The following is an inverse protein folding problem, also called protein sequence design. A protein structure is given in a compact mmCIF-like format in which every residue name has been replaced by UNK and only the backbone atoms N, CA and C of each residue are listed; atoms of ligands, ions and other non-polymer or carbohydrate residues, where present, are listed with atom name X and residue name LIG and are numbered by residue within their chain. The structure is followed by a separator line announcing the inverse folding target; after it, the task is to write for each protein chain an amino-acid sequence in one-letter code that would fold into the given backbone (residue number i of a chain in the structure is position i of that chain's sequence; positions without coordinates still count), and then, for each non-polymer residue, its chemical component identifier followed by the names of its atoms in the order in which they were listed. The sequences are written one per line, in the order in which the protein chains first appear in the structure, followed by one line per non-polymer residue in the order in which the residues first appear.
data_IF_430650645288
#
_entry.id   IF_430650645288
#
_cell.length_a   1.000
_cell.length_b   1.000
_cell.length_c   1.000
_cell.angle_alpha   90.00
_cell.angle_beta   90.00
_cell.angle_gamma   90.00
#
_symmetry.space_group_name_H-M   'P 1'
#
loop_
_entity.id
_entity.type
_entity.pdbx_description
1 polymer ?
#
# COMPACT_ATOMS: atom_id res chain seq x y z
N UNK A 1 13.44 5.30 -2.52
CA UNK A 1 14.17 4.45 -2.10
C UNK A 1 13.25 3.12 -1.52
N UNK A 2 13.99 2.34 -2.31
CA UNK A 2 13.41 0.64 -2.22
C UNK A 2 12.77 0.46 -1.20
N UNK A 3 11.10 -0.05 -1.44
CA UNK A 3 10.21 -0.12 -0.24
C UNK A 3 11.04 -1.51 0.87
N UNK A 4 11.91 -2.49 0.34
CA UNK A 4 12.73 -3.27 1.40
C UNK A 4 13.70 -2.37 2.23
N UNK A 5 14.09 -1.75 1.56
CA UNK A 5 15.03 -0.94 2.46
C UNK A 5 14.60 0.41 3.70
N UNK A 6 13.17 0.83 3.10
CA UNK A 6 12.36 1.46 4.30
C UNK A 6 12.33 0.29 5.39
N UNK A 7 11.89 -0.81 5.31
CA UNK A 7 11.27 -1.54 5.92
C UNK A 7 12.21 -2.07 6.65
N UNK A 8 13.47 -2.54 5.77
CA UNK A 8 15.07 -2.93 6.90
C UNK A 8 15.19 -1.84 8.13
N UNK A 9 15.41 -0.26 7.71
CA UNK A 9 15.57 0.45 7.99
C UNK A 9 14.88 0.60 9.54
N UNK A 10 13.33 0.87 9.44
CA UNK A 10 12.76 0.92 10.39
C UNK A 10 12.82 -0.60 11.33
N UNK A 11 12.72 -2.20 10.92
CA UNK A 11 12.81 -3.00 11.72
C UNK A 11 14.68 -2.78 12.17
N UNK A 12 15.69 -2.02 11.62
CA UNK A 12 16.84 -1.57 12.47
C UNK A 12 16.82 -0.84 13.56
N UNK A 13 15.85 0.08 13.62
CA UNK A 13 15.41 1.18 14.34
C UNK A 13 14.91 0.18 15.82
N UNK A 14 13.86 -0.13 15.29
CA UNK A 14 13.03 -1.33 16.87
C UNK A 14 14.32 -2.23 17.30
N UNK A 15 15.28 -2.67 16.10
CA UNK A 15 16.42 -3.42 17.00
C UNK A 15 16.92 -2.62 18.23
N UNK A 16 17.48 -1.29 17.34
CA UNK A 16 18.39 -0.42 18.25
C UNK A 16 17.04 0.05 19.85
N UNK A 17 15.98 0.48 19.27
CA UNK A 17 15.23 0.92 20.56
C UNK A 17 15.34 -0.62 21.70
N UNK A 18 15.28 -1.53 21.44
CA UNK A 18 15.05 -2.77 22.34
C UNK A 18 17.10 -2.91 23.00
N UNK A 19 18.06 -2.70 22.48
CA UNK A 19 19.40 -2.86 22.38
C UNK A 19 19.67 -1.31 23.50
N UNK A 20 18.99 -0.04 23.23
CA UNK A 20 19.17 0.69 24.28
C UNK A 20 18.56 0.20 25.40
N UNK A 21 17.00 -0.22 25.63
CA UNK A 21 16.32 -0.86 26.37
C UNK A 21 17.45 -1.29 27.42
N UNK A 22 17.89 -2.60 26.67
CA UNK A 22 18.34 -3.84 27.59
C UNK A 22 19.75 -3.21 28.04
N UNK A 23 20.66 -2.37 27.83
CA UNK A 23 21.29 -1.51 28.39
C UNK A 23 21.26 -0.54 29.60
N UNK A 24 20.30 0.16 29.76
CA UNK A 24 19.48 0.72 30.22
C UNK A 24 19.26 -0.44 31.69
N UNK A 25 18.41 -1.09 31.28
CA UNK A 25 18.01 -2.19 32.63
C UNK A 25 18.82 -2.78 32.87
N UNK A 26 20.12 -3.03 32.42
CA UNK A 26 21.12 -3.86 33.22
C UNK A 26 22.07 -2.97 34.07
N UNK A 27 22.71 -1.83 33.47
CA UNK A 27 23.10 -0.91 33.90
C UNK A 27 22.55 0.02 34.97
N UNK A 28 21.49 0.41 35.21
CA UNK A 28 20.61 1.17 35.69
C UNK A 28 19.71 0.58 36.70
N UNK A 29 18.90 -0.66 36.34
CA UNK A 29 18.14 -1.25 37.67
C UNK A 29 18.66 -2.21 37.99
N UNK A 30 19.76 -3.04 37.34
CA UNK A 30 20.72 -4.02 37.79
C UNK A 30 20.33 -5.65 37.55
N UNK A 31 18.98 -5.29 36.54
CA UNK A 31 18.36 -6.43 36.26
C UNK A 31 19.73 -7.56 35.55
N UNK A 32 19.19 -9.09 35.58
CA UNK A 32 19.98 -10.07 34.61
C UNK A 32 20.11 -9.85 33.05
N UNK A 33 20.90 -10.26 32.23
CA UNK A 33 21.12 -9.62 30.73
C UNK A 33 19.61 -10.34 30.67
N UNK A 34 18.80 -11.56 30.44
CA UNK A 34 18.04 -12.32 30.22
C UNK A 34 16.77 -11.04 30.78
N UNK A 35 16.46 -11.21 31.94
CA UNK A 35 15.26 -10.10 32.57
C UNK A 35 15.28 -8.90 31.77
N UNK A 36 16.43 -8.21 31.17
CA UNK A 36 16.48 -6.82 30.66
C UNK A 36 15.97 -6.80 29.29
N UNK A 37 16.53 -7.94 28.32
CA UNK A 37 15.96 -8.46 27.12
C UNK A 37 14.41 -8.56 27.51
N UNK A 38 13.89 -9.43 28.10
CA UNK A 38 12.94 -10.07 28.03
C UNK A 38 11.70 -8.05 28.54
N UNK A 39 11.74 -7.67 29.65
CA UNK A 39 11.64 -6.36 29.54
C UNK A 39 11.54 -5.05 28.28
N UNK A 40 12.55 -5.17 27.94
CA UNK A 40 12.98 -4.09 26.67
C UNK A 40 12.27 -4.50 25.54
N UNK A 41 12.09 -6.25 25.14
CA UNK A 41 11.24 -6.54 24.45
C UNK A 41 9.68 -6.30 24.74
N UNK A 42 9.25 -6.98 25.83
CA UNK A 42 7.99 -6.80 26.19
C UNK A 42 7.11 -4.92 26.03
N UNK A 43 8.50 -4.45 27.11
CA UNK A 43 7.93 -2.78 26.85
C UNK A 43 8.04 -2.46 25.12
N UNK A 44 9.27 -2.25 24.06
CA UNK A 44 8.95 -1.97 22.81
C UNK A 44 7.65 -2.19 21.90
N UNK A 45 7.22 -3.81 22.32
CA UNK A 45 6.33 -4.52 21.77
C UNK A 45 4.75 -4.14 21.92
N UNK A 46 5.01 -3.16 23.39
CA UNK A 46 3.70 -3.24 23.97
C UNK A 46 2.93 -3.81 24.42
N UNK A 47 3.30 -5.28 24.99
CA UNK A 47 2.81 -6.01 25.02
C UNK A 47 2.75 -6.10 26.71
N UNK A 48 3.25 -5.98 27.30
CA UNK A 48 3.48 -5.17 29.15
C UNK A 48 2.96 -6.25 29.76
N UNK A 49 3.37 -7.41 30.42
CA UNK A 49 2.88 -8.06 31.49
C UNK A 49 2.52 -7.44 32.60
N UNK A 50 3.47 -6.35 33.04
CA UNK A 50 3.62 -5.83 34.23
C UNK A 50 3.94 -6.97 35.36
N UNK A 51 4.64 -8.13 35.11
CA UNK A 51 5.86 -8.59 35.92
C UNK A 51 7.00 -8.40 36.56
N UNK A 52 7.44 -7.55 35.26
CA UNK A 52 8.53 -6.49 35.74
C UNK A 52 8.87 -5.22 35.50
N UNK A 53 8.68 -4.47 36.26
CA UNK A 53 8.88 -2.98 35.77
C UNK A 53 10.08 -2.16 36.45
N UNK A 54 10.31 -0.86 36.12
CA UNK A 54 10.93 0.11 36.25
C UNK A 54 11.08 0.57 37.61
N UNK A 55 11.63 0.39 38.91
CA UNK A 55 11.88 0.22 40.38
C UNK A 55 12.37 1.92 40.61
N UNK A 56 14.04 2.13 39.88
CA UNK A 56 14.78 3.26 40.18
C UNK A 56 13.66 4.56 39.85
N UNK A 57 13.92 5.50 40.44
CA UNK A 57 13.46 7.13 39.96
C UNK A 57 13.96 7.47 38.24
N UNK A 58 15.45 7.62 38.18
CA UNK A 58 16.03 7.61 37.12
C UNK A 58 15.24 6.65 35.95
N UNK A 59 15.38 5.15 36.04
CA UNK A 59 14.50 4.46 35.46
C UNK A 59 13.03 4.54 34.47
N UNK A 60 12.21 4.87 35.78
CA UNK A 60 10.92 5.70 35.39
C UNK A 60 10.94 6.96 34.94
N UNK A 61 11.78 7.74 34.84
CA UNK A 61 12.17 8.98 34.07
C UNK A 61 12.45 8.72 32.70
N UNK A 62 13.63 7.57 32.34
CA UNK A 62 14.15 6.99 30.79
C UNK A 62 12.34 6.31 30.27
N UNK A 63 11.87 5.40 31.02
CA UNK A 63 10.92 4.70 30.18
C UNK A 63 9.55 5.67 30.10
N UNK A 64 9.56 6.49 30.59
CA UNK A 64 8.38 7.72 30.33
C UNK A 64 8.66 8.09 28.83
N UNK A 65 10.29 8.66 28.50
CA UNK A 65 10.57 8.75 27.23
C UNK A 65 10.49 7.97 26.14
N UNK A 66 11.26 6.90 26.41
CA UNK A 66 11.82 6.09 25.67
C UNK A 66 10.81 4.95 25.01
N UNK A 67 9.59 4.55 26.05
CA UNK A 67 8.19 3.99 25.93
C UNK A 67 7.28 4.96 24.43
N UNK A 68 7.75 5.67 24.61
CA UNK A 68 7.18 6.97 23.72
C UNK A 68 7.59 6.83 22.32
N UNK A 69 8.97 7.12 22.73
CA UNK A 69 9.93 7.04 21.08
C UNK A 69 9.75 5.31 20.20
N UNK A 70 9.85 4.45 21.18
CA UNK A 70 9.64 2.73 20.78
C UNK A 70 8.67 2.19 20.06
N UNK A 71 7.48 3.14 20.86
CA UNK A 71 6.18 2.72 20.36
C UNK A 71 5.71 2.91 18.89
N UNK A 72 6.13 4.36 18.89
CA UNK A 72 6.28 5.42 17.44
C UNK A 72 7.17 4.71 16.71
N UNK A 73 8.04 4.18 16.38
CA UNK A 73 9.41 2.87 16.04
C UNK A 73 8.33 1.61 15.62
N UNK A 74 8.28 1.12 16.43
CA UNK A 74 7.34 0.28 15.65
C UNK A 74 6.27 0.40 15.40
N UNK A 75 5.10 0.91 15.59
CA UNK A 75 4.20 1.43 14.60
C UNK A 75 4.71 1.97 13.21
N UNK A 76 5.56 2.29 13.23
CA UNK A 76 6.19 2.92 11.92
C UNK A 76 6.64 1.82 11.11
N UNK A 77 7.22 0.90 12.34
CA UNK A 77 7.91 -0.70 11.24
C UNK A 77 6.74 -1.04 10.97
N UNK A 78 5.09 -1.56 11.35
CA UNK A 78 4.38 -1.74 10.91
C UNK A 78 3.20 -1.41 9.59
N UNK A 79 3.56 0.00 9.76
CA UNK A 79 2.82 0.69 8.62
C UNK A 79 3.86 0.19 7.65
N UNK A 80 5.42 0.26 7.11
CA UNK A 80 6.01 0.31 5.99
C UNK A 80 5.93 -1.81 5.89
N UNK A 81 5.75 -2.23 6.73
CA UNK A 81 5.86 -3.95 6.37
C UNK A 81 4.39 -4.13 5.77
N UNK A 82 2.89 -3.49 6.49
CA UNK A 82 1.83 -3.58 5.70
C UNK A 82 1.86 -2.89 4.38
N UNK A 83 2.46 -1.77 4.02
CA UNK A 83 2.43 -1.19 2.51
C UNK A 83 3.51 -1.71 1.85
N UNK A 84 4.56 -2.67 2.38
CA UNK A 84 5.13 -3.57 1.57
C UNK A 84 4.53 -4.72 1.18
N UNK A 85 3.30 -5.63 2.16
CA UNK A 85 2.71 -6.77 1.54
C UNK A 85 1.73 -5.97 0.99
N UNK A 86 1.02 -4.93 0.64
CA UNK A 86 0.30 -4.56 -0.28
C UNK A 86 0.23 -4.11 -1.45
N UNK A 87 1.88 -3.93 -1.54
CA UNK A 87 2.54 -3.24 -3.01
C UNK A 87 2.90 -4.63 -3.34
N UNK A 88 2.99 -5.67 -3.06
CA UNK A 88 3.54 -7.07 -3.29
C UNK A 88 2.10 -7.91 -3.96
N UNK A 89 1.02 -7.58 -3.27
CA UNK A 89 -0.29 -7.96 -3.79
C UNK A 89 -0.72 -7.32 -4.58
N UNK A 90 -0.33 -6.39 -5.19
CA UNK A 90 -0.71 -5.34 -6.25
C UNK A 90 -0.03 -5.58 -7.82
N UNK A 91 1.51 -5.93 -7.20
CA UNK A 91 2.53 -6.27 -8.16
C UNK A 91 1.76 -7.61 -8.76
N UNK A 92 1.08 -8.58 -7.83
CA UNK A 92 1.21 -9.99 -8.19
C UNK A 92 -0.42 -10.07 -9.38
N UNK A 93 -0.89 -9.45 -8.61
CA UNK A 93 -1.85 -9.11 -9.74
C UNK A 93 -2.16 -8.34 -10.93
N UNK A 94 -0.82 -7.18 -10.59
CA UNK A 94 -0.86 -6.73 -12.43
C UNK A 94 -0.33 -7.55 -12.93
N UNK A 95 0.36 -8.10 -12.57
CA UNK A 95 1.10 -9.06 -13.53
C UNK A 95 0.32 -10.34 -13.40
N UNK A 96 -0.83 -10.95 -13.33
CA UNK A 96 -1.38 -12.01 -13.38
C UNK A 96 -2.46 -11.18 -14.39
N UNK A 97 -3.32 -10.32 -13.90
CA UNK A 97 -4.08 -9.66 -15.12
C UNK A 97 -3.41 -9.27 -16.40
N UNK A 98 -2.48 -9.14 -16.86
CA UNK A 98 -1.41 -8.35 -17.89
C UNK A 98 -0.95 -9.83 -18.59
N UNK A 99 -0.91 -11.45 -17.86
CA UNK A 99 -0.34 -12.50 -18.50
C UNK A 99 -1.47 -13.32 -18.77
N UNK A 100 -2.72 -12.51 -18.37
CA UNK A 100 -3.99 -13.61 -18.52
C UNK A 100 -4.43 -13.90 -20.24
N UNK A 101 -4.20 -14.90 -21.43
CA UNK A 101 -5.22 -14.56 -22.16
C UNK A 101 -6.57 -14.76 -22.19
N UNK A 102 -7.46 -14.04 -22.97
CA UNK A 102 -8.50 -13.33 -22.71
C UNK A 102 -9.38 -14.54 -22.73
N UNK A 103 -10.45 -14.77 -22.21
CA UNK A 103 -11.59 -15.47 -22.71
C UNK A 103 -12.89 -14.87 -23.29
N UNK A 104 -13.89 -15.78 -23.17
CA UNK A 104 -14.77 -15.45 -24.36
C UNK A 104 -16.31 -14.65 -23.53
N UNK A 105 -15.92 -14.90 -21.98
CA UNK A 105 -16.51 -13.62 -21.29
C UNK A 105 -15.99 -12.50 -21.13
N UNK A 106 -14.55 -12.29 -21.05
CA UNK A 106 -13.94 -11.25 -21.27
C UNK A 106 -13.88 -10.25 -22.16
N UNK A 107 -14.03 -11.12 -23.51
CA UNK A 107 -14.11 -10.59 -24.63
C UNK A 107 -15.36 -9.79 -24.97
N UNK A 108 -16.64 -10.59 -24.56
CA UNK A 108 -17.85 -9.60 -24.41
C UNK A 108 -17.96 -8.57 -24.07
N UNK A 109 -17.13 -8.61 -22.53
CA UNK A 109 -17.27 -7.31 -21.34
C UNK A 109 -15.91 -6.32 -21.80
N UNK A 110 -15.10 -6.46 -23.06
CA UNK A 110 -14.23 -5.79 -24.03
C UNK A 110 -14.57 -5.12 -25.04
N UNK A 111 -15.66 -5.85 -25.76
CA UNK A 111 -16.40 -5.16 -26.68
C UNK A 111 -17.42 -4.34 -26.46
N UNK A 112 -17.09 -2.59 -26.47
CA UNK A 112 -17.71 -1.53 -25.72
C UNK A 112 -18.40 -1.53 -26.71
N UNK A 113 -18.32 -1.49 -28.16
CA UNK A 113 -18.89 -1.15 -29.39
C UNK A 113 -20.50 -2.24 -29.73
N UNK A 114 -19.68 -3.37 -29.62
CA UNK A 114 -20.86 -4.34 -29.88
C UNK A 114 -20.51 -4.98 -30.98
N UNK A 115 -19.55 -4.14 -32.24
CA UNK A 115 -19.34 -5.02 -33.29
C UNK A 115 -18.60 -6.40 -33.83
N UNK A 116 -18.67 -7.11 -32.56
CA UNK A 116 -18.46 -8.59 -32.82
C UNK A 116 -16.83 -8.73 -32.54
N UNK A 117 -15.68 -7.51 -32.62
CA UNK A 117 -14.00 -7.48 -32.22
C UNK A 117 -13.78 -6.59 -31.70
N UNK A 118 -12.49 -7.23 -30.37
CA UNK A 118 -12.21 -6.04 -29.77
C UNK A 118 -10.74 -5.43 -30.40
N UNK A 119 -10.91 -4.30 -30.33
CA UNK A 119 -10.19 -3.15 -30.94
C UNK A 119 -8.81 -3.17 -29.78
N UNK A 120 -7.68 -2.67 -30.58
CA UNK A 120 -6.49 -2.75 -29.63
C UNK A 120 -6.65 -1.24 -27.98
N UNK A 121 -7.48 -0.93 -28.07
CA UNK A 121 -8.19 -0.06 -27.17
C UNK A 121 -8.95 -0.51 -26.49
N UNK A 122 -9.99 -1.11 -27.20
CA UNK A 122 -10.93 -1.60 -26.28
C UNK A 122 -10.03 -2.44 -25.44
N UNK A 123 -9.36 -3.28 -25.84
CA UNK A 123 -8.36 -4.20 -24.91
C UNK A 123 -7.98 -3.79 -23.73
N UNK A 124 -6.72 -2.73 -24.15
CA UNK A 124 -6.37 -1.46 -23.09
C UNK A 124 -7.44 -1.31 -22.12
N UNK A 125 -8.10 -0.58 -22.78
CA UNK A 125 -8.82 -0.10 -21.47
C UNK A 125 -9.92 -0.91 -20.91
N UNK A 126 -10.10 -2.29 -21.03
CA UNK A 126 -10.64 -3.09 -20.72
C UNK A 126 -9.39 -3.67 -19.53
N UNK A 127 -8.10 -3.66 -20.12
CA UNK A 127 -7.40 -4.09 -18.89
C UNK A 127 -7.16 -3.13 -17.88
N UNK A 128 -7.04 -2.05 -18.48
CA UNK A 128 -7.16 -0.64 -17.50
C UNK A 128 -8.02 -0.72 -16.37
N UNK A 129 -9.20 -1.00 -17.07
CA UNK A 129 -10.51 -1.28 -15.67
C UNK A 129 -10.09 -2.64 -14.94
N UNK A 130 -9.64 -4.04 -15.29
CA UNK A 130 -9.18 -4.92 -14.59
C UNK A 130 -7.93 -4.71 -13.44
N UNK A 131 -7.13 -3.84 -14.12
CA UNK A 131 -6.59 -3.52 -12.95
C UNK A 131 -6.82 -2.24 -11.84
N UNK A 132 -7.95 -2.01 -11.85
CA UNK A 132 -8.73 -1.06 -10.91
C UNK A 132 -7.79 0.19 -11.38
N UNK A 133 -7.27 0.71 -12.43
CA UNK A 133 -7.19 1.90 -12.66
C UNK A 133 -8.22 3.02 -13.31
N UNK A 134 -9.30 2.64 -14.12
CA UNK A 134 -10.38 3.06 -14.84
C UNK A 134 -11.42 2.44 -14.08
N UNK A 135 -12.10 3.64 -13.54
CA UNK A 135 -14.09 2.68 -13.20
C UNK A 135 -14.74 2.24 -14.04
N UNK A 136 -15.55 1.58 -14.38
CA UNK A 136 -16.97 1.67 -14.93
C UNK A 136 -17.85 2.96 -15.58
N UNK A 137 -17.67 3.47 -14.70
CA UNK A 137 -18.27 4.85 -14.61
C UNK A 137 -17.81 5.98 -15.32
N UNK A 138 -16.46 6.26 -15.45
CA UNK A 138 -15.77 6.68 -15.76
C UNK A 138 -15.61 6.37 -17.21
N UNK A 139 -15.35 5.06 -17.96
CA UNK A 139 -15.53 4.56 -19.16
C UNK A 139 -16.66 4.80 -19.65
N UNK A 140 -17.91 5.46 -18.82
CA UNK A 140 -19.52 5.42 -19.25
C UNK A 140 -19.55 6.74 -20.01
N UNK A 141 -18.81 7.26 -18.70
CA UNK A 141 -19.08 8.88 -19.26
C UNK A 141 -18.10 9.44 -20.13
N UNK A 142 -16.57 8.86 -20.35
CA UNK A 142 -16.23 9.30 -21.55
C UNK A 142 -16.64 9.10 -23.13
N UNK A 143 -16.82 7.23 -22.99
CA UNK A 143 -18.04 7.27 -24.21
C UNK A 143 -19.49 8.05 -24.46
N UNK A 144 -20.00 8.57 -23.15
CA UNK A 144 -20.82 9.56 -23.55
C UNK A 144 -20.95 10.61 -23.63
N UNK A 145 -19.11 11.20 -23.57
CA UNK A 145 -18.64 12.87 -24.07
C UNK A 145 -18.66 12.44 -25.80
N UNK A 146 -18.10 11.24 -25.81
CA UNK A 146 -17.74 10.81 -27.46
C UNK A 146 -18.97 10.58 -28.04
N UNK A 147 -19.89 10.27 -27.35
CA UNK A 147 -21.15 10.03 -28.45
C UNK A 147 -21.63 11.27 -28.83
N UNK A 148 -21.53 12.04 -28.07
CA UNK A 148 -22.00 13.98 -28.24
C UNK A 148 -20.96 14.67 -29.16
N UNK A 149 -19.95 14.36 -29.31
CA UNK A 149 -19.22 14.84 -30.31
C UNK A 149 -18.89 14.03 -31.95
N UNK A 150 -19.85 12.38 -31.95
CA UNK A 150 -19.79 12.07 -32.87
C UNK A 150 -20.81 12.26 -33.76
N UNK A 151 -21.17 13.32 -34.18
CA UNK A 151 -22.22 13.79 -35.13
C UNK A 151 -22.88 12.96 -35.64
N UNK A 152 -22.19 12.41 -36.44
CA UNK A 152 -22.37 11.33 -37.63
C UNK A 152 -22.40 9.69 -37.05
N UNK A 153 -22.23 9.63 -35.88
CA UNK A 153 -22.53 8.26 -35.06
C UNK A 153 -21.13 6.94 -36.03
N UNK A 154 -20.35 7.61 -36.50
CA UNK A 154 -19.53 7.02 -37.40
C UNK A 154 -18.39 6.03 -36.47
N UNK A 155 -18.69 6.14 -35.16
CA UNK A 155 -17.33 5.81 -34.13
C UNK A 155 -15.92 6.47 -34.03
N UNK A 156 -15.71 7.64 -35.22
CA UNK A 156 -15.02 8.59 -35.04
C UNK A 156 -15.38 9.89 -34.63
N UNK A 157 -14.34 10.71 -33.96
CA UNK A 157 -14.58 12.57 -34.12
C UNK A 157 -13.84 12.31 -35.20
N UNK A 158 -14.92 13.49 -36.19
CA UNK A 158 -14.27 14.06 -37.58
C UNK A 158 -13.98 15.75 -37.17
N UNK A 159 -13.27 15.99 -38.18
CA UNK A 159 -12.81 17.52 -38.14
C UNK A 159 -13.88 18.32 -38.35
N UNK A 160 -14.89 18.12 -39.34
CA UNK A 160 -16.47 18.51 -39.15
C UNK A 160 -17.10 18.45 -37.70
N UNK A 161 -17.07 17.21 -36.94
CA UNK A 161 -17.88 17.63 -35.92
C UNK A 161 -17.50 18.31 -34.69
N UNK A 162 -16.45 18.98 -34.66
CA UNK A 162 -16.02 19.79 -33.95
C UNK A 162 -15.71 21.00 -34.49
N UNK A 163 -16.35 21.24 -35.95
CA UNK A 163 -16.37 23.03 -36.27
C UNK A 163 -17.55 23.20 -36.39
N UNK A 164 -18.64 21.89 -36.34
CA UNK A 164 -19.95 22.20 -35.88
C UNK A 164 -20.60 22.38 -34.71
N UNK A 165 -19.84 22.35 -33.62
CA UNK A 165 -20.04 22.21 -32.34
C UNK A 165 -18.94 23.55 -31.58
N UNK A 166 -18.54 24.56 -32.67
CA UNK A 166 -18.21 26.10 -32.50
C UNK A 166 -19.04 27.01 -32.17
N UNK A 167 -20.16 26.61 -32.73
CA UNK A 167 -21.82 27.74 -33.03
C UNK A 167 -22.70 27.66 -32.27
#
# INVERSE_FOLDING_TARGET
MRIRMKVALALGVVVLCIGIGVGVMHFVEELDWLDSFYLSVMSVTTVGYGDRAFKSMPGRIFASIWLLVSTLAVARAFLYLAEARVDKRHRKMAKWVLGQDMTVAEFLAADIDNNGFVSKSEYVIYKLKELGKVSEKDISQICNKFDRLDSGNCGKITLADLMENHH
#
